data_IF_960312991758
#
_entry.id   IF_960312991758
#
_cell.length_a   1.000
_cell.length_b   1.000
_cell.length_c   1.000
_cell.angle_alpha   90.00
_cell.angle_beta   90.00
_cell.angle_gamma   90.00
#
_symmetry.space_group_name_H-M   'P 1'
#
loop_
_entity.id
_entity.type
_entity.pdbx_description
1 polymer ?
#
# COMPACT_ATOMS: atom_id res chain seq x y z
N UNK A 1 -1.91 -22.37 -48.61
CA UNK A 1 -1.27 -21.08 -47.55
C UNK A 1 -2.58 -20.63 -46.57
N UNK A 2 -2.53 -20.65 -45.19
CA UNK A 2 -3.24 -20.24 -44.60
C UNK A 2 -2.37 -19.17 -43.66
N UNK A 3 -3.01 -17.85 -43.61
CA UNK A 3 -2.05 -17.46 -43.02
C UNK A 3 -3.00 -17.32 -41.64
N UNK A 4 -2.43 -17.31 -40.72
CA UNK A 4 -2.99 -17.02 -39.04
C UNK A 4 -2.02 -15.50 -38.89
N UNK A 5 -3.01 -14.74 -38.29
CA UNK A 5 -2.52 -13.43 -37.87
C UNK A 5 -3.02 -13.41 -36.44
N UNK A 6 -2.08 -13.55 -35.53
CA UNK A 6 -1.58 -13.49 -34.41
C UNK A 6 -1.89 -12.11 -33.83
N UNK A 7 -2.56 -11.78 -33.11
CA UNK A 7 -3.83 -10.68 -32.55
C UNK A 7 -2.25 -10.68 -31.37
N UNK A 8 -1.44 -9.57 -31.24
CA UNK A 8 -0.45 -9.34 -30.07
C UNK A 8 -1.44 -8.85 -29.02
N UNK A 9 -1.59 -9.24 -28.01
CA UNK A 9 -2.92 -8.51 -26.66
C UNK A 9 -1.49 -7.35 -26.00
N UNK A 10 -1.82 -6.47 -26.41
CA UNK A 10 -1.02 -5.39 -25.59
C UNK A 10 -1.59 -5.31 -24.02
N UNK A 11 -0.64 -6.13 -22.72
CA UNK A 11 -1.40 -5.68 -21.52
C UNK A 11 -1.04 -4.10 -21.17
N UNK A 12 -2.15 -3.48 -20.78
CA UNK A 12 -1.65 -2.43 -20.70
C UNK A 12 -1.21 -2.31 -19.00
N UNK A 13 -0.43 -2.44 -18.00
CA UNK A 13 -0.15 -2.27 -16.25
C UNK A 13 -0.30 -0.91 -16.57
N UNK A 14 -1.45 -0.66 -15.69
CA UNK A 14 -2.00 0.48 -15.44
C UNK A 14 -1.04 0.81 -13.99
N UNK A 15 -0.38 2.16 -14.08
CA UNK A 15 0.93 3.07 -12.99
C UNK A 15 0.05 2.40 -11.83
N UNK A 16 0.75 1.95 -11.09
CA UNK A 16 0.60 1.87 -9.59
C UNK A 16 1.79 3.08 -8.86
N UNK A 17 1.23 4.04 -7.61
CA UNK A 17 1.43 5.37 -7.27
C UNK A 17 1.98 5.57 -5.83
N UNK A 18 3.10 5.62 -5.72
CA UNK A 18 3.61 6.46 -4.20
C UNK A 18 4.56 5.99 -3.98
N UNK A 19 5.25 7.17 -3.49
CA UNK A 19 6.65 8.00 -3.27
C UNK A 19 6.18 9.34 -4.06
N UNK A 20 6.94 10.30 -3.60
CA UNK A 20 7.17 11.81 -3.77
C UNK A 20 6.98 12.04 -5.40
N UNK A 21 6.01 12.70 -6.14
CA UNK A 21 6.05 13.06 -7.39
C UNK A 21 5.44 14.32 -7.61
N UNK A 22 6.52 15.05 -8.72
CA UNK A 22 5.10 16.09 -9.48
C UNK A 22 3.76 15.28 -9.66
N UNK A 23 3.17 16.56 -9.48
CA UNK A 23 1.58 16.02 -10.11
C UNK A 23 1.26 17.86 -10.44
N UNK A 24 0.03 17.64 -11.47
CA UNK A 24 -0.97 18.25 -11.91
C UNK A 24 -2.65 18.24 -11.85
N UNK A 25 -3.17 18.78 -11.28
CA UNK A 25 -4.76 18.96 -11.46
C UNK A 25 -5.38 19.40 -12.81
N UNK A 26 -5.47 18.06 -13.24
CA UNK A 26 -6.58 17.90 -14.63
C UNK A 26 -7.91 18.08 -14.01
N UNK A 27 -8.99 17.91 -14.99
CA UNK A 27 -10.43 17.86 -15.32
C UNK A 27 -10.95 16.13 -14.82
N UNK A 28 -9.68 15.75 -15.06
CA UNK A 28 -9.68 14.25 -14.67
C UNK A 28 -9.47 13.96 -13.15
N UNK A 29 -8.59 14.57 -12.47
CA UNK A 29 -8.06 14.59 -11.11
C UNK A 29 -6.81 14.71 -10.94
N UNK A 30 -5.90 14.51 -9.85
CA UNK A 30 -4.77 14.33 -9.58
C UNK A 30 -3.87 13.40 -10.81
N UNK A 31 -3.16 13.75 -11.36
CA UNK A 31 -1.95 13.23 -12.23
C UNK A 31 -0.67 13.58 -12.20
N UNK A 32 0.10 12.62 -11.96
CA UNK A 32 1.73 12.31 -11.42
C UNK A 32 2.26 12.78 -12.77
N UNK A 33 3.27 13.67 -12.37
CA UNK A 33 4.15 14.01 -13.72
C UNK A 33 5.63 13.96 -13.37
N UNK A 34 6.56 13.59 -14.59
CA UNK A 34 7.70 13.43 -14.67
C UNK A 34 8.31 14.54 -14.53
N UNK A 35 9.45 14.85 -13.82
CA UNK A 35 10.58 16.38 -13.84
C UNK A 35 11.45 16.08 -14.01
N UNK A 36 12.01 16.92 -15.30
CA UNK A 36 13.33 16.31 -15.81
C UNK A 36 13.95 17.19 -15.22
N UNK A 37 14.19 18.13 -14.82
CA UNK A 37 15.16 18.84 -14.27
C UNK A 37 15.57 19.08 -12.18
N UNK A 38 14.11 18.45 -11.15
CA UNK A 38 14.39 17.95 -9.76
C UNK A 38 15.27 16.41 -9.72
N UNK A 39 16.27 16.24 -9.10
CA UNK A 39 17.04 15.30 -9.21
C UNK A 39 16.70 14.72 -8.06
N UNK A 40 16.11 13.20 -7.74
CA UNK A 40 15.89 12.54 -6.18
C UNK A 40 17.66 12.29 -5.72
N UNK A 41 18.13 12.86 -4.87
CA UNK A 41 19.61 12.63 -4.77
C UNK A 41 19.73 11.66 -3.22
N UNK A 42 18.58 11.36 -2.27
CA UNK A 42 18.46 10.25 -1.31
C UNK A 42 17.09 10.10 -1.15
N UNK A 43 16.73 9.09 -0.88
CA UNK A 43 15.41 8.82 0.07
C UNK A 43 16.15 7.80 1.20
N UNK A 44 16.04 8.19 2.53
CA UNK A 44 16.41 7.61 3.82
C UNK A 44 14.75 7.06 4.08
N UNK A 45 14.68 5.81 4.08
CA UNK A 45 12.93 5.54 4.20
C UNK A 45 13.15 4.03 5.40
N UNK A 46 12.72 4.75 6.75
CA UNK A 46 12.29 3.71 8.14
C UNK A 46 10.26 3.46 7.85
N UNK A 47 10.35 1.77 7.93
CA UNK A 47 9.09 1.54 8.24
C UNK A 47 9.04 0.65 9.42
N UNK A 48 8.04 0.42 10.35
CA UNK A 48 7.63 -0.07 11.25
C UNK A 48 6.22 -0.59 10.77
N UNK A 49 5.73 -1.23 12.16
CA UNK A 49 3.84 -1.60 11.76
C UNK A 49 3.23 -0.25 12.10
N UNK A 50 3.77 0.60 13.46
CA UNK A 50 3.00 1.77 13.73
C UNK A 50 3.41 3.60 13.23
N UNK A 51 4.15 3.08 12.32
CA UNK A 51 4.95 4.49 11.62
C UNK A 51 5.70 3.82 10.72
N UNK A 52 5.65 4.69 9.65
CA UNK A 52 6.46 5.25 8.22
C UNK A 52 7.38 6.42 8.08
N UNK A 53 8.63 7.01 8.38
CA UNK A 53 8.94 7.97 8.16
C UNK A 53 9.85 8.25 7.11
N UNK A 54 9.97 9.07 5.94
CA UNK A 54 10.79 9.28 4.77
C UNK A 54 11.38 10.44 4.63
N UNK A 55 12.37 10.70 4.11
CA UNK A 55 13.59 11.65 4.10
C UNK A 55 13.92 11.62 3.04
N UNK A 56 13.49 12.68 1.82
CA UNK A 56 13.80 13.03 0.64
C UNK A 56 15.07 14.41 0.45
N UNK A 57 16.14 14.01 -0.26
CA UNK A 57 16.75 14.93 -0.51
C UNK A 57 16.55 15.43 -2.32
N UNK A 58 15.98 16.65 -2.56
CA UNK A 58 15.82 16.86 -4.11
C UNK A 58 17.03 17.96 -4.48
N UNK A 59 17.25 17.65 -5.26
CA UNK A 59 18.43 18.64 -5.86
C UNK A 59 18.12 19.07 -7.34
N UNK A 60 17.59 20.75 -7.53
CA UNK A 60 17.80 20.84 -8.94
C UNK A 60 18.55 21.51 -9.53
N UNK A 61 18.67 20.69 -10.48
CA UNK A 61 19.73 20.58 -11.87
C UNK A 61 19.82 22.34 -12.38
N UNK A 62 19.06 22.92 -12.68
CA UNK A 62 18.88 24.16 -13.71
C UNK A 62 19.26 25.05 -12.49
N UNK A 63 18.52 25.98 -13.63
CA UNK A 63 19.29 27.57 -13.30
C UNK A 63 18.54 28.34 -12.95
N UNK A 64 17.05 27.78 -13.31
CA UNK A 64 15.88 28.44 -12.91
C UNK A 64 15.14 27.67 -11.51
N UNK A 65 14.57 28.68 -10.75
CA UNK A 65 13.54 28.32 -9.69
C UNK A 65 12.59 27.60 -9.98
N UNK A 66 11.89 26.20 -9.67
CA UNK A 66 10.82 25.12 -10.05
C UNK A 66 9.75 25.54 -9.28
N UNK A 67 8.33 26.21 -9.30
CA UNK A 67 7.61 26.19 -8.41
C UNK A 67 6.61 24.64 -8.71
N UNK A 68 6.29 23.59 -7.79
CA UNK A 68 5.75 22.41 -8.13
C UNK A 68 4.72 22.12 -7.62
N UNK A 69 4.04 21.37 -7.63
CA UNK A 69 2.67 20.77 -6.72
C UNK A 69 2.93 19.04 -6.37
N UNK A 70 3.50 19.42 -5.50
CA UNK A 70 4.32 18.14 -4.83
C UNK A 70 2.94 17.40 -4.78
N UNK A 71 3.17 15.68 -4.77
CA UNK A 71 2.23 14.91 -4.36
C UNK A 71 2.92 13.48 -3.89
N UNK A 72 2.55 13.11 -2.29
CA UNK A 72 2.57 12.06 -1.90
C UNK A 72 0.93 11.00 -1.62
N UNK A 73 1.35 9.96 -2.85
CA UNK A 73 0.09 9.11 -3.02
C UNK A 73 0.58 7.93 -2.02
N UNK A 74 -0.71 7.94 -1.00
CA UNK A 74 -0.91 6.75 -0.21
C UNK A 74 -1.37 5.14 -0.60
N UNK A 75 -1.09 4.07 -0.01
CA UNK A 75 -1.47 2.82 -0.25
C UNK A 75 -3.15 2.46 -0.69
N UNK A 76 -3.27 2.03 -1.87
CA UNK A 76 -4.15 1.69 -1.70
C UNK A 76 -5.14 0.52 -0.57
N UNK A 77 -6.56 1.27 -0.16
CA UNK A 77 -6.95 0.59 0.93
C UNK A 77 -8.11 -0.32 -0.17
N UNK A 78 -7.44 -1.72 -0.23
CA UNK A 78 -8.59 -3.02 -0.96
C UNK A 78 -9.30 -3.18 0.18
N UNK A 79 -10.84 -3.11 -0.26
CA UNK A 79 -11.67 -3.99 0.87
C UNK A 79 -11.30 -5.37 1.30
N UNK A 80 -10.91 -5.60 2.11
CA UNK A 80 -11.12 -7.49 2.69
C UNK A 80 -12.28 -7.18 4.01
N UNK A 81 -13.68 -8.20 4.11
CA UNK A 81 -14.42 -8.00 5.26
C UNK A 81 -13.95 -9.31 6.00
N UNK A 82 -13.50 -10.79 5.17
CA UNK A 82 -12.68 -11.43 5.81
C UNK A 82 -11.67 -10.98 6.69
N UNK A 83 -10.83 -10.65 6.72
CA UNK A 83 -9.38 -10.18 7.42
C UNK A 83 -9.46 -9.13 8.03
N UNK A 84 -8.83 -9.05 9.61
CA UNK A 84 -8.84 -7.97 9.91
C UNK A 84 -7.92 -7.16 9.66
N UNK A 85 -8.14 -5.98 8.74
CA UNK A 85 -7.21 -5.10 8.52
C UNK A 85 -7.28 -3.93 9.64
N UNK A 86 -5.73 -4.10 10.19
CA UNK A 86 -5.85 -2.84 11.15
C UNK A 86 -5.45 -1.90 10.24
N UNK A 87 -6.75 -0.75 9.87
CA UNK A 87 -6.85 0.32 9.33
C UNK A 87 -6.73 1.91 10.15
N UNK A 88 -5.71 2.40 9.75
CA UNK A 88 -5.61 3.92 10.13
C UNK A 88 -6.31 4.98 10.53
N UNK A 89 -6.40 4.59 11.88
CA UNK A 89 -8.28 5.41 12.95
C UNK A 89 -7.95 6.17 12.97
N UNK A 90 -7.28 7.60 12.13
CA UNK A 90 -7.13 9.02 12.60
C UNK A 90 -7.87 9.53 11.99
N UNK A 91 -7.90 10.81 12.07
CA UNK A 91 -9.13 11.85 11.82
C UNK A 91 -9.71 11.55 10.44
N UNK A 92 -10.99 11.82 10.01
CA UNK A 92 -11.64 11.60 8.78
C UNK A 92 -11.11 12.54 7.78
N UNK A 93 -10.67 13.43 8.15
CA UNK A 93 -9.59 14.42 7.11
C UNK A 93 -7.58 14.12 7.14
N UNK A 94 -8.00 13.33 7.76
CA UNK A 94 -6.01 12.57 8.05
C UNK A 94 -6.44 11.88 8.48
N UNK A 95 -6.44 10.14 7.89
CA UNK A 95 -7.13 9.35 8.31
C UNK A 95 -5.43 8.48 8.34
N UNK A 96 -4.30 8.69 8.11
CA UNK A 96 -2.62 8.37 8.00
C UNK A 96 -2.12 9.32 9.08
N UNK A 97 -2.61 10.16 9.75
CA UNK A 97 -2.08 10.85 10.52
C UNK A 97 -0.32 11.86 9.84
N UNK A 98 -1.22 11.73 8.74
CA UNK A 98 0.32 12.49 7.58
C UNK A 98 0.70 14.05 7.99
N UNK A 99 1.81 13.73 7.76
CA UNK A 99 2.61 15.30 8.53
C UNK A 99 3.57 15.38 7.14
N UNK A 100 4.00 16.65 6.55
CA UNK A 100 5.26 16.72 6.10
C UNK A 100 5.71 18.04 6.23
N UNK A 101 6.86 18.03 6.19
CA UNK A 101 7.85 19.16 6.84
C UNK A 101 8.65 19.66 5.22
N UNK A 102 8.75 20.81 4.68
CA UNK A 102 9.89 21.13 3.54
C UNK A 102 10.66 22.06 4.44
N UNK A 103 12.05 21.71 4.33
CA UNK A 103 13.42 22.15 4.81
C UNK A 103 12.86 23.02 6.33
N UNK A 104 12.46 21.67 7.15
CA UNK A 104 12.40 21.80 8.50
C UNK A 104 10.96 22.42 8.84
N UNK A 105 10.23 23.40 8.19
CA UNK A 105 9.27 23.88 7.98
C UNK A 105 8.01 22.68 7.82
N UNK A 106 6.70 22.74 8.46
CA UNK A 106 5.56 22.14 8.48
C UNK A 106 4.86 23.03 7.32
N UNK A 107 4.68 21.86 6.38
CA UNK A 107 3.30 22.65 5.19
C UNK A 107 2.26 22.18 5.39
N UNK A 108 1.06 22.49 5.06
CA UNK A 108 -0.47 21.92 4.62
C UNK A 108 -0.31 21.49 3.98
N UNK A 109 -0.69 20.05 4.44
CA UNK A 109 -0.93 19.10 2.72
C UNK A 109 -3.10 19.20 3.06
N UNK A 110 -2.63 19.32 1.53
CA UNK A 110 -4.18 18.63 1.23
C UNK A 110 -4.19 17.18 0.65
N UNK A 111 -5.84 16.75 1.89
CA UNK A 111 -5.94 15.75 1.29
C UNK A 111 -6.75 15.58 -0.26
N UNK A 112 -6.20 14.52 -0.89
CA UNK A 112 -7.38 14.18 -1.98
C UNK A 112 -8.00 12.48 -2.14
N UNK A 113 -9.18 12.09 -2.25
CA UNK A 113 -10.07 11.01 -1.61
C UNK A 113 -10.59 10.55 -3.24
N UNK A 114 -10.38 9.54 -3.47
CA UNK A 114 -11.01 8.70 -4.60
C UNK A 114 -11.00 6.88 -4.04
N UNK A 115 -12.92 6.31 -4.93
CA UNK A 115 -13.37 5.27 -4.34
C UNK A 115 -13.16 4.69 -6.00
N UNK A 116 -12.24 3.65 -6.33
CA UNK A 116 -12.51 2.95 -7.42
C UNK A 116 -12.92 1.39 -7.77
N UNK A 117 -13.95 1.19 -8.53
CA UNK A 117 -14.40 -0.29 -8.75
C UNK A 117 -14.21 -0.84 -10.13
N UNK A 118 -13.63 -2.05 -10.13
CA UNK A 118 -13.64 -2.58 -11.60
C UNK A 118 -13.05 -1.56 -12.28
N UNK A 119 -11.42 -1.14 -11.91
CA UNK A 119 -10.85 0.04 -12.28
C UNK A 119 -11.52 1.34 -13.26
N UNK A 120 -12.95 1.68 -12.60
CA UNK A 120 -13.12 2.86 -12.52
C UNK A 120 -13.28 3.73 -11.43
N UNK A 121 -13.26 5.60 -11.67
CA UNK A 121 -13.71 6.45 -10.39
C UNK A 121 -14.71 6.31 -10.32
N UNK A 122 -15.20 5.80 -9.28
CA UNK A 122 -16.35 6.09 -8.80
C UNK A 122 -16.93 6.80 -7.62
N UNK A 123 -16.00 7.95 -7.53
CA UNK A 123 -15.92 8.76 -6.44
C UNK A 123 -17.64 10.33 -6.32
N UNK A 124 -17.67 10.32 -7.83
CA UNK A 124 -18.73 11.03 -7.86
C UNK A 124 -20.14 10.61 -7.39
N UNK A 125 -20.13 9.38 -7.68
CA UNK A 125 -21.62 8.45 -7.89
C UNK A 125 -21.86 8.09 -6.40
N UNK A 126 -20.69 7.80 -5.81
CA UNK A 126 -20.66 7.55 -3.69
C UNK A 126 -21.08 9.37 -3.16
N UNK A 127 -20.00 10.36 -3.78
CA UNK A 127 -20.60 11.53 -3.01
C UNK A 127 -21.91 11.98 -3.21
N UNK A 128 -22.43 11.67 -4.37
CA UNK A 128 -24.11 11.97 -4.81
C UNK A 128 -25.35 11.03 -4.19
N UNK A 129 -24.41 10.12 -3.36
CA UNK A 129 -25.47 9.37 -2.62
C UNK A 129 -25.10 9.49 -1.10
N UNK A 130 -24.19 10.26 -0.87
CA UNK A 130 -23.86 10.61 0.51
C UNK A 130 -23.33 9.32 1.41
N UNK A 131 -22.36 8.47 0.50
CA UNK A 131 -21.92 7.28 0.53
C UNK A 131 -20.48 7.34 0.94
N UNK A 132 -19.85 7.34 2.07
CA UNK A 132 -18.24 7.02 2.74
C UNK A 132 -17.51 6.70 1.82
N UNK A 133 -16.37 7.01 1.61
CA UNK A 133 -15.15 6.81 0.91
C UNK A 133 -14.25 5.77 1.00
N UNK A 134 -14.04 5.65 2.41
CA UNK A 134 -13.52 4.66 2.83
C UNK A 134 -14.22 3.46 3.42
N UNK A 135 -13.60 2.66 2.44
CA UNK A 135 -15.06 1.21 2.08
C UNK A 135 -14.78 0.30 3.39
N UNK A 136 -14.36 -0.11 4.34
CA UNK A 136 -14.07 -1.06 5.26
C UNK A 136 -14.33 0.37 6.68
N UNK A 137 -14.97 1.34 6.86
CA UNK A 137 -15.18 2.17 7.99
C UNK A 137 -16.66 1.30 8.04
N UNK A 138 -17.07 1.18 9.54
CA UNK A 138 -18.45 1.63 10.16
C UNK A 138 -19.82 1.88 9.22
N UNK A 139 -19.32 3.62 8.97
CA UNK A 139 -20.10 3.86 8.17
C UNK A 139 -20.48 4.06 6.68
N UNK A 140 -19.23 3.43 6.57
CA UNK A 140 -19.09 3.02 4.91
C UNK A 140 -20.58 1.48 4.61
N UNK A 141 -19.90 0.58 5.83
CA UNK A 141 -20.60 -0.82 6.03
C UNK A 141 -22.55 -0.36 6.21
N UNK A 142 -22.75 0.13 7.14
CA UNK A 142 -24.23 0.97 7.35
C UNK A 142 -24.79 1.77 6.45
N UNK A 143 -24.10 2.47 5.48
CA UNK A 143 -24.87 2.90 4.73
C UNK A 143 -25.18 2.05 3.79
N UNK A 144 -24.08 1.18 3.31
CA UNK A 144 -24.65 -0.10 1.98
C UNK A 144 -26.02 -0.71 2.55
N UNK A 145 -25.99 -1.05 4.57
CA UNK A 145 -27.14 -1.75 4.66
C UNK A 145 -28.33 -1.41 4.75
N UNK A 146 -28.57 0.36 4.42
CA UNK A 146 -29.81 1.09 4.12
C UNK A 146 -30.01 1.62 2.60
N UNK A 147 -29.43 1.42 1.94
CA UNK A 147 -30.04 1.07 0.09
C UNK A 147 -30.93 0.43 0.24
N UNK A 148 -31.72 0.82 -0.86
CA UNK A 148 -33.05 0.19 -1.36
C UNK A 148 -32.74 -0.82 -1.95
N UNK A 149 -33.13 -1.74 -2.69
CA UNK A 149 -33.23 -3.00 -3.29
C UNK A 149 -32.45 -2.34 -4.96
N UNK A 150 -33.32 -1.23 -5.40
CA UNK A 150 -32.68 -1.01 -7.05
C UNK A 150 -31.77 0.12 -7.19
N UNK A 151 -31.00 0.68 -5.80
CA UNK A 151 -29.89 0.84 -5.58
C UNK A 151 -28.68 0.04 -5.14
N UNK A 152 -28.90 -1.31 -4.83
CA UNK A 152 -28.30 -2.07 -4.33
C UNK A 152 -27.82 -3.01 -5.72
N UNK A 153 -28.58 -3.01 -6.52
CA UNK A 153 -28.66 -4.04 -7.84
C UNK A 153 -28.09 -2.77 -8.94
N UNK A 154 -27.75 -1.52 -8.99
CA UNK A 154 -26.68 -0.62 -9.15
C UNK A 154 -25.84 -0.88 -8.82
N UNK A 155 -25.23 -0.75 -7.37
CA UNK A 155 -24.34 -1.41 -6.72
C UNK A 155 -23.09 -2.70 -7.09
N UNK A 156 -23.81 -3.32 -6.98
CA UNK A 156 -23.20 -4.96 -7.78
C UNK A 156 -23.18 -4.79 -9.01
N UNK A 157 -23.82 -3.96 -9.80
CA UNK A 157 -23.63 -3.85 -11.42
C UNK A 157 -22.99 -2.90 -11.39
N UNK A 158 -22.08 -1.74 -10.77
CA UNK A 158 -20.69 -1.15 -10.88
C UNK A 158 -19.82 -1.41 -10.30
N UNK A 159 -19.91 -3.17 -9.79
CA UNK A 159 -18.60 -3.57 -8.84
C UNK A 159 -18.69 -2.94 -6.96
N UNK A 160 -19.74 -2.12 -7.17
CA UNK A 160 -19.42 -0.85 -5.51
C UNK A 160 -19.68 -2.27 -4.54
N UNK A 161 -20.39 -3.01 -4.85
CA UNK A 161 -21.24 -4.27 -3.72
C UNK A 161 -20.91 -5.81 -3.65
N UNK A 162 -19.96 -6.17 -2.59
CA UNK A 162 -20.37 -7.67 -2.58
C UNK A 162 -21.24 -8.36 -1.86
N UNK A 163 -22.12 -9.60 -2.82
CA UNK A 163 -22.77 -9.93 -1.64
C UNK A 163 -22.54 -11.24 -1.27
N UNK A 164 -22.51 -11.41 0.33
CA UNK A 164 -22.57 -12.01 1.28
C UNK A 164 -23.91 -12.95 1.51
N UNK A 165 -23.89 -13.98 1.71
CA UNK A 165 -24.91 -15.02 1.89
C UNK A 165 -24.95 -16.01 2.90
N UNK A 166 -25.45 -16.26 4.29
CA UNK A 166 -25.42 -16.25 5.04
C UNK A 166 -26.72 -16.74 6.06
N UNK A 167 -26.84 -17.76 6.83
CA UNK A 167 -27.82 -18.19 7.49
C UNK A 167 -27.37 -18.07 9.18
N UNK A 168 -28.14 -17.01 9.47
CA UNK A 168 -28.16 -16.82 11.17
C UNK A 168 -28.71 -17.58 11.91
N UNK A 169 -29.71 -18.76 11.44
CA UNK A 169 -30.26 -19.44 12.11
C UNK A 169 -32.27 -18.93 12.02
N UNK A 170 -32.54 -17.87 11.08
CA UNK A 170 -33.82 -17.08 10.84
C UNK A 170 -34.15 -17.56 8.89
N UNK A 171 -33.32 -18.28 8.94
CA UNK A 171 -32.99 -18.66 7.08
C UNK A 171 -32.04 -18.10 6.48
N UNK A 172 -31.89 -18.39 5.12
CA UNK A 172 -31.34 -17.88 4.28
C UNK A 172 -31.18 -16.38 4.08
N UNK A 173 -30.22 -14.97 4.26
CA UNK A 173 -30.02 -13.86 4.26
C UNK A 173 -28.87 -13.75 2.90
N UNK A 174 -28.96 -12.78 2.44
CA UNK A 174 -28.08 -11.82 1.98
C UNK A 174 -27.67 -10.74 1.54
N UNK A 175 -26.68 -10.16 2.53
CA UNK A 175 -26.25 -8.91 2.79
C UNK A 175 -25.15 -8.64 1.71
N UNK A 176 -25.03 -6.91 1.47
CA UNK A 176 -24.20 -6.71 0.74
C UNK A 176 -23.26 -5.76 1.29
N UNK A 177 -21.87 -5.63 0.87
CA UNK A 177 -20.71 -4.99 1.60
C UNK A 177 -19.88 -4.35 0.63
N UNK A 178 -19.46 -3.49 1.03
CA UNK A 178 -19.02 -2.33 0.45
C UNK A 178 -17.31 -3.08 -0.50
N UNK A 179 -17.55 -3.20 -2.00
CA UNK A 179 -16.46 -3.28 -2.74
C UNK A 179 -15.42 -2.58 -3.61
N UNK A 180 -15.05 -1.76 -2.98
CA UNK A 180 -14.66 -0.43 -3.61
C UNK A 180 -13.15 -0.21 -2.77
N UNK A 181 -12.01 0.05 -3.88
CA UNK A 181 -10.73 0.54 -3.38
C UNK A 181 -10.74 2.17 -3.19
N UNK A 182 -10.09 2.03 -1.88
CA UNK A 182 -10.26 3.62 -1.14
C UNK A 182 -8.61 3.87 -1.47
N UNK A 183 -8.63 5.18 -2.51
CA UNK A 183 -7.06 5.76 -2.79
C UNK A 183 -7.22 7.21 -1.73
N UNK A 184 -6.20 7.42 -1.28
CA UNK A 184 -5.60 9.00 -0.63
C UNK A 184 -4.41 9.17 -1.04
N UNK A 185 -4.19 10.53 -1.74
CA UNK A 185 -2.85 11.63 -2.03
C UNK A 185 -3.20 12.74 -1.09
N UNK A 186 -1.69 12.94 -0.72
CA UNK A 186 -1.81 14.54 0.28
C UNK A 186 -0.84 15.39 -1.22
N UNK A 187 -1.14 16.50 -1.61
CA UNK A 187 -0.67 17.02 -2.40
C UNK A 187 -0.24 18.94 -1.61
N UNK A 188 1.29 19.30 -1.54
CA UNK A 188 1.18 20.71 -1.34
C UNK A 188 2.36 21.41 -2.42
N UNK A 189 1.74 22.66 -2.50
CA UNK A 189 2.84 23.42 -3.03
C UNK A 189 4.38 23.65 -2.65
N UNK A 190 5.49 23.63 -3.18
CA UNK A 190 7.01 24.10 -2.84
C UNK A 190 7.70 24.13 -4.27
N UNK A 191 8.55 25.08 -3.49
CA UNK A 191 9.31 25.53 -4.55
C UNK A 191 10.97 25.27 -4.30
N UNK A 192 11.27 24.79 -5.55
CA UNK A 192 12.75 24.30 -5.28
C UNK A 192 13.55 25.41 -6.04
N UNK A 193 14.78 25.75 -5.26
CA UNK A 193 15.50 27.17 -5.96
C UNK A 193 16.13 26.30 -6.71
N UNK A 194 16.89 27.18 -7.97
CA UNK A 194 17.95 26.77 -8.68
C UNK A 194 19.49 26.47 -8.28
N UNK A 195 19.90 25.09 -8.36
CA UNK A 195 20.66 25.19 -8.03
C UNK A 195 20.81 24.20 -6.66
N UNK A 196 19.88 24.44 -6.20
CA UNK A 196 19.86 24.24 -5.10
C UNK A 196 19.10 22.61 -4.16
N UNK A 197 19.48 22.25 -3.15
CA UNK A 197 19.05 20.72 -2.47
C UNK A 197 17.79 21.12 -1.61
N UNK A 198 16.98 20.40 -1.62
CA UNK A 198 15.55 20.63 -0.81
C UNK A 198 15.41 19.78 0.19
N UNK A 199 14.89 19.62 1.43
CA UNK A 199 14.75 18.30 2.10
C UNK A 199 13.52 18.29 2.52
N UNK A 200 12.54 17.02 1.94
CA UNK A 200 11.40 16.69 2.36
C UNK A 200 10.81 15.84 3.40
N UNK A 201 10.27 15.65 4.75
CA UNK A 201 10.36 14.96 5.49
C UNK A 201 8.98 14.91 5.96
N UNK A 202 8.67 12.89 5.50
CA UNK A 202 6.89 12.75 5.68
C UNK A 202 7.10 11.77 7.31
N UNK A 203 6.09 11.99 7.85
CA UNK A 203 5.80 10.91 8.74
C UNK A 203 4.43 10.50 8.53
N UNK A 204 4.07 9.11 8.79
CA UNK A 204 2.47 8.83 9.27
C UNK A 204 2.15 7.74 9.56
N UNK A 205 1.15 7.22 9.61
CA UNK A 205 0.99 5.71 9.96
C UNK A 205 0.51 4.68 9.34
N UNK A 206 1.24 3.71 8.79
CA UNK A 206 0.97 2.72 7.83
C UNK A 206 -0.41 1.78 7.80
N UNK A 207 -0.79 1.71 6.99
CA UNK A 207 -2.29 0.49 6.55
C UNK A 207 -1.92 -0.85 6.72
N UNK A 208 -1.66 -1.53 7.62
CA UNK A 208 -1.46 -2.70 8.36
C UNK A 208 -2.87 -3.56 8.28
N UNK A 209 -2.17 -4.57 7.18
CA UNK A 209 -3.16 -5.28 6.58
C UNK A 209 -2.89 -6.73 7.77
N UNK A 210 -3.93 -7.75 7.32
CA UNK A 210 -2.99 -8.72 8.57
C UNK A 210 -4.13 -9.74 8.83
N UNK A 211 -3.76 -11.39 9.22
CA UNK A 211 -4.60 -12.86 9.47
C UNK A 211 -4.14 -12.76 10.77
N UNK A 212 -4.98 -14.19 11.05
CA UNK A 212 -4.65 -14.73 12.41
C UNK A 212 -4.32 -16.13 12.04
N UNK A 213 -2.86 -16.86 12.04
CA UNK A 213 -2.22 -17.55 12.06
C UNK A 213 -1.39 -17.33 10.65
N UNK A 214 -0.42 -18.52 10.50
CA UNK A 214 0.38 -18.91 9.18
C UNK A 214 -0.54 -18.83 8.13
N UNK A 215 -0.62 -18.23 6.93
CA UNK A 215 -1.13 -18.61 5.86
C UNK A 215 -0.74 -19.63 5.15
N UNK A 216 1.15 -19.09 5.00
CA UNK A 216 1.84 -19.87 3.80
C UNK A 216 2.41 -21.04 4.30
N UNK A 217 1.73 -21.52 5.52
CA UNK A 217 2.17 -22.98 5.72
C UNK A 217 0.90 -24.08 5.06
N UNK A 218 -0.01 -23.39 4.88
CA UNK A 218 -0.85 -24.16 4.45
C UNK A 218 -1.09 -25.14 2.81
N UNK A 219 -1.80 -26.33 2.74
CA UNK A 219 -1.41 -27.15 1.26
C UNK A 219 -2.25 -26.22 0.47
N UNK A 220 -1.79 -26.09 -0.70
CA UNK A 220 -2.21 -25.41 -1.61
C UNK A 220 -3.88 -25.80 -2.04
N UNK A 221 -4.43 -24.89 -2.60
CA UNK A 221 -6.30 -25.45 -2.91
C UNK A 221 -6.22 -25.63 -3.82
N UNK A 222 -7.68 -26.14 -4.08
CA UNK A 222 -8.25 -27.18 -5.33
C UNK A 222 -8.29 -26.06 -6.09
N UNK A 223 -8.68 -24.56 -6.37
CA UNK A 223 -8.96 -23.72 -7.42
C UNK A 223 -7.71 -23.32 -7.80
N UNK A 224 -6.84 -23.89 -7.23
CA UNK A 224 -4.81 -23.86 -7.58
C UNK A 224 -4.26 -22.52 -6.91
N UNK A 225 -5.13 -21.85 -6.05
CA UNK A 225 -4.33 -20.87 -5.23
C UNK A 225 -3.05 -21.92 -4.05
N UNK A 226 -2.21 -21.43 -4.39
CA UNK A 226 -0.68 -21.67 -3.22
C UNK A 226 -0.46 -20.92 -2.39
N UNK A 227 -0.16 -20.76 -1.55
CA UNK A 227 -0.16 -19.85 -0.13
C UNK A 227 1.70 -19.74 -0.01
N UNK A 228 2.34 -20.59 -0.20
CA UNK A 228 3.75 -20.98 -0.44
C UNK A 228 4.67 -20.10 -1.25
N UNK A 229 3.75 -20.15 -2.58
CA UNK A 229 4.28 -19.86 -3.95
C UNK A 229 3.55 -18.41 -3.99
N UNK A 230 2.61 -17.81 -3.49
CA UNK A 230 2.08 -16.96 -3.38
C UNK A 230 2.65 -15.78 -2.24
N UNK A 231 3.20 -16.70 -1.36
CA UNK A 231 4.26 -15.64 -0.08
C UNK A 231 5.62 -15.27 -0.46
N UNK A 232 6.20 -16.53 -1.35
CA UNK A 232 7.38 -16.28 -2.28
C UNK A 232 7.42 -15.61 -2.93
N UNK A 233 6.60 -15.35 -3.65
CA UNK A 233 6.70 -14.51 -4.96
C UNK A 233 6.37 -12.77 -4.26
N UNK A 234 5.41 -12.34 -3.61
CA UNK A 234 5.73 -11.26 -2.69
C UNK A 234 6.08 -10.84 -1.52
N UNK A 235 6.31 -11.80 -0.94
CA UNK A 235 7.17 -11.42 0.30
C UNK A 235 8.83 -11.89 0.17
N UNK A 236 9.11 -12.74 -0.18
CA UNK A 236 10.40 -13.42 -0.82
C UNK A 236 10.68 -14.23 0.63
N UNK A 237 9.50 -15.16 1.12
CA UNK A 237 9.92 -16.21 2.04
C UNK A 237 10.34 -17.23 1.52
N UNK A 238 11.76 -17.26 2.08
CA UNK A 238 12.86 -18.08 1.64
C UNK A 238 12.41 -19.48 2.48
N UNK A 239 13.79 -20.38 2.25
CA UNK A 239 13.55 -21.92 2.94
C UNK A 239 14.31 -21.27 4.56
N UNK A 240 15.40 -20.47 4.87
CA UNK A 240 15.22 -20.01 5.67
C UNK A 240 14.31 -19.46 6.99
N UNK A 241 13.71 -18.43 6.23
CA UNK A 241 12.39 -17.72 7.32
C UNK A 241 11.42 -18.83 7.07
N UNK A 242 10.69 -20.15 6.20
CA UNK A 242 9.82 -20.77 6.16
C UNK A 242 10.44 -21.99 7.62
N UNK A 243 11.58 -22.39 7.74
CA UNK A 243 12.44 -22.73 8.23
C UNK A 243 12.47 -22.59 10.07
N UNK A 244 12.40 -21.50 10.16
CA UNK A 244 12.36 -20.60 11.39
C UNK A 244 11.12 -20.68 12.18
N UNK A 245 10.20 -20.03 11.08
CA UNK A 245 8.48 -20.47 11.58
C UNK A 245 8.23 -22.04 11.98
N UNK A 246 8.33 -23.05 10.96
CA UNK A 246 7.96 -24.32 11.23
C UNK A 246 8.83 -25.08 12.76
N UNK A 247 10.05 -23.95 13.23
CA UNK A 247 10.88 -24.98 14.22
C UNK A 247 9.83 -24.02 15.51
N UNK A 248 8.83 -23.25 15.56
CA UNK A 248 7.83 -22.58 16.65
C UNK A 248 6.60 -23.32 16.45
N UNK A 249 6.88 -24.56 15.33
CA UNK A 249 4.80 -25.24 15.81
C UNK A 249 5.44 -26.29 17.24
N UNK A 250 3.92 -26.03 17.67
CA UNK A 250 3.99 -27.34 18.50
C UNK A 250 3.92 -29.14 18.13
N UNK A 251 2.77 -29.38 17.51
CA UNK A 251 2.83 -29.98 16.26
C UNK A 251 3.23 -29.60 14.92
N UNK A 252 4.51 -30.39 14.17
CA UNK A 252 4.73 -30.16 12.72
C UNK A 252 3.52 -30.81 11.83
N UNK A 253 2.97 -31.61 12.23
CA UNK A 253 1.57 -31.92 11.56
C UNK A 253 0.65 -30.80 11.07
N UNK A 254 0.35 -29.54 12.15
CA UNK A 254 -0.55 -28.19 12.70
C UNK A 254 0.41 -27.42 11.95
N UNK A 255 0.18 -27.04 10.64
CA UNK A 255 0.67 -25.99 10.20
C UNK A 255 -0.20 -24.67 10.70
N UNK A 256 -1.63 -24.64 11.07
CA UNK A 256 -2.47 -23.31 11.58
C UNK A 256 -1.71 -23.30 13.62
N UNK A 257 -0.65 -24.10 14.34
CA UNK A 257 -0.46 -24.18 15.40
C UNK A 257 0.53 -22.93 15.71
N UNK A 258 1.46 -22.36 14.80
CA UNK A 258 2.58 -21.53 14.70
C UNK A 258 1.86 -20.39 15.63
N UNK A 259 2.56 -19.92 16.46
CA UNK A 259 2.52 -18.78 17.28
C UNK A 259 2.77 -17.63 16.63
N UNK A 260 1.92 -17.12 15.98
CA UNK A 260 2.31 -15.74 14.98
C UNK A 260 1.04 -15.31 14.23
N UNK A 261 0.73 -14.06 14.39
CA UNK A 261 -0.30 -13.34 13.29
C UNK A 261 0.18 -12.41 12.44
N UNK A 262 0.03 -12.87 11.22
CA UNK A 262 0.63 -11.64 9.98
C UNK A 262 0.27 -10.47 10.19
N UNK A 263 1.03 -9.62 9.95
CA UNK A 263 1.47 -8.18 9.46
C UNK A 263 1.50 -8.30 8.06
N UNK A 264 0.75 -7.38 7.07
CA UNK A 264 1.26 -7.01 6.06
C UNK A 264 1.20 -5.23 5.76
N UNK A 265 2.63 -4.71 5.08
CA UNK A 265 2.48 -3.54 4.82
C UNK A 265 2.89 -3.43 3.59
N UNK A 266 2.53 -2.37 2.92
CA UNK A 266 2.99 -1.70 1.33
C UNK A 266 3.67 -0.22 1.40
N UNK A 267 4.55 -0.90 0.57
CA UNK A 267 5.18 1.09 0.67
C UNK A 267 5.67 0.78 -1.42
N UNK A 268 5.01 1.79 -1.66
CA UNK A 268 5.47 2.75 -3.15
C UNK A 268 6.56 2.58 -3.23
N UNK A 269 7.13 1.73 -4.29
CA UNK A 269 8.48 2.93 -4.37
C UNK A 269 8.83 3.25 -5.77
N UNK A 270 7.80 2.75 -6.81
CA UNK A 270 7.79 2.78 -8.03
C UNK A 270 7.95 4.55 -8.66
N UNK A 271 7.26 5.28 -8.23
CA UNK A 271 7.68 6.44 -8.49
C UNK A 271 8.73 7.26 -7.95
N UNK A 272 9.46 6.75 -7.09
CA UNK A 272 11.23 7.48 -7.57
C UNK A 272 11.61 7.72 -8.50
N UNK A 273 10.84 6.81 -9.85
CA UNK A 273 11.29 7.24 -10.80
C UNK A 273 10.99 8.04 -11.89
N UNK A 274 10.05 8.96 -10.93
CA UNK A 274 9.09 10.00 -11.85
C UNK A 274 10.18 11.21 -11.82
N UNK A 275 11.37 11.50 -10.69
CA UNK A 275 12.31 12.51 -11.29
C UNK A 275 13.34 12.38 -12.05
N UNK A 276 13.98 13.50 -12.45
CA UNK A 276 15.25 13.02 -12.99
C UNK A 276 16.14 12.35 -12.69
N UNK A 277 16.73 11.87 -13.95
CA UNK A 277 17.57 10.33 -14.12
C UNK A 277 16.69 8.82 -13.39
N UNK A 278 15.28 9.15 -13.52
CA UNK A 278 14.51 8.19 -13.34
C UNK A 278 14.74 7.31 -11.93
N UNK A 279 15.84 7.37 -11.19
CA UNK A 279 15.85 6.50 -10.34
C UNK A 279 16.36 7.27 -8.77
N UNK A 280 16.57 7.12 -7.55
CA UNK A 280 17.23 6.96 -6.63
C UNK A 280 18.78 7.59 -6.04
N UNK A 281 19.49 8.41 -6.57
CA UNK A 281 21.06 8.32 -6.49
C UNK A 281 21.18 7.63 -5.34
N UNK A 282 20.94 7.67 -4.14
CA UNK A 282 21.17 7.10 -2.59
C UNK A 282 19.83 6.17 -1.81
N UNK A 283 19.47 5.14 -1.80
CA UNK A 283 18.34 4.57 -1.16
C UNK A 283 18.95 4.05 0.07
N UNK A 284 18.24 4.46 1.27
CA UNK A 284 18.60 3.67 2.49
C UNK A 284 17.20 2.71 3.00
N UNK A 285 16.68 1.92 2.63
CA UNK A 285 15.67 1.60 3.65
C UNK A 285 15.76 1.14 5.39
N UNK A 286 15.04 1.09 6.04
CA UNK A 286 14.99 0.26 7.61
C UNK A 286 13.76 0.04 8.06
N UNK A 287 13.82 -1.23 8.29
CA UNK A 287 12.43 -2.02 8.82
C UNK A 287 13.03 -2.53 10.08
N UNK A 288 11.64 -2.10 10.96
CA UNK A 288 11.78 -2.58 12.07
C UNK A 288 10.30 -3.46 12.61
N UNK A 289 10.88 -4.43 12.86
CA UNK A 289 10.17 -5.64 12.98
C UNK A 289 9.05 -5.29 14.50
N UNK A 290 9.65 -4.29 15.14
CA UNK A 290 8.86 -4.57 16.29
C UNK A 290 9.05 -4.47 17.80
N UNK A 291 9.15 -6.51 17.85
CA UNK A 291 9.90 -7.11 18.84
C UNK A 291 11.04 -8.45 18.85
N UNK A 292 11.95 -8.43 19.30
CA UNK A 292 12.81 -9.66 19.02
C UNK A 292 11.83 -11.15 18.71
N UNK A 293 11.23 -11.12 19.12
CA UNK A 293 10.42 -12.12 19.04
C UNK A 293 9.61 -12.62 17.65
N UNK A 294 9.42 -11.35 17.09
CA UNK A 294 8.66 -11.15 15.69
C UNK A 294 10.09 -12.02 14.27
N UNK A 295 8.90 -12.43 13.12
CA UNK A 295 9.74 -12.29 12.08
C UNK A 295 9.57 -11.52 11.02
N UNK A 296 10.38 -11.23 10.24
CA UNK A 296 10.12 -9.84 9.05
C UNK A 296 10.84 -10.65 7.67
N UNK A 297 10.00 -10.83 6.59
CA UNK A 297 10.28 -11.20 5.52
C UNK A 297 9.89 -10.20 4.07
N UNK A 298 10.80 -9.34 3.07
CA UNK A 298 10.55 -8.57 2.73
C UNK A 298 11.48 -9.11 1.27
N UNK A 299 10.98 -8.40 -0.31
CA UNK A 299 12.17 -8.38 -1.33
C UNK A 299 13.00 -7.91 -1.20
N UNK A 300 14.40 -8.15 -1.09
CA UNK A 300 15.33 -7.33 -0.60
C UNK A 300 16.61 -7.88 -0.81
N UNK A 301 17.73 -7.17 -1.72
CA UNK A 301 18.88 -7.62 -1.84
C UNK A 301 20.08 -6.97 -0.86
N UNK A 302 20.82 -7.78 -0.17
CA UNK A 302 21.99 -7.19 0.21
C UNK A 302 21.75 -6.98 1.90
N UNK A 303 20.04 -7.31 2.42
CA UNK A 303 19.78 -7.03 3.84
C UNK A 303 20.68 -7.42 4.72
N UNK A 304 21.09 -6.26 6.11
CA UNK A 304 21.84 -6.37 7.11
C UNK A 304 20.92 -6.44 8.02
N UNK A 305 21.62 -7.01 9.48
CA UNK A 305 20.52 -6.93 10.88
C UNK A 305 21.68 -5.57 11.31
N UNK A 306 20.79 -4.46 11.35
CA UNK A 306 21.29 -3.35 12.14
C UNK A 306 21.25 -2.80 13.96
N UNK A 307 20.20 -3.65 14.26
CA UNK A 307 20.09 -4.15 15.59
C UNK A 307 18.99 -4.99 16.27
N UNK A 308 18.57 -4.70 17.04
CA UNK A 308 17.50 -6.47 17.92
C UNK A 308 16.32 -6.84 16.88
N UNK A 309 16.11 -5.78 16.20
CA UNK A 309 14.90 -5.89 15.43
C UNK A 309 14.58 -4.99 14.01
N UNK A 310 15.93 -4.40 13.73
CA UNK A 310 16.38 -3.55 12.75
C UNK A 310 17.26 -3.79 11.76
N UNK A 311 16.45 -4.17 10.33
CA UNK A 311 17.50 -4.71 9.20
C UNK A 311 17.13 -3.12 8.36
N UNK A 312 18.50 -3.35 7.66
CA UNK A 312 18.66 -2.56 6.63
C UNK A 312 18.88 -2.81 5.08
N UNK A 313 18.48 -2.09 4.13
CA UNK A 313 19.17 -2.40 3.48
C UNK A 313 19.69 -0.55 2.09
N UNK A 314 20.92 -0.93 1.68
CA UNK A 314 21.15 -0.28 1.08
C UNK A 314 21.87 -0.02 -0.22
N UNK A 315 21.37 0.58 -0.90
CA UNK A 315 21.34 0.80 -2.47
C UNK A 315 21.94 2.45 -3.58
N UNK A 316 22.35 2.12 -4.17
CA UNK A 316 23.39 3.02 -5.10
C UNK A 316 22.50 3.19 -6.49
N UNK A 317 21.83 4.17 -7.33
CA UNK A 317 21.46 4.61 -8.72
C UNK A 317 20.31 3.45 -8.65
N UNK A 318 19.30 3.59 -7.57
CA UNK A 318 18.49 2.42 -7.25
C UNK A 318 17.10 2.64 -7.96
N UNK A 319 16.93 2.19 -9.26
CA UNK A 319 15.29 1.51 -9.84
C UNK A 319 14.72 0.70 -9.44
N UNK A 320 13.54 0.99 -8.68
CA UNK A 320 12.77 -0.22 -7.97
C UNK A 320 11.46 -0.34 -9.28
N UNK A 321 11.36 -1.05 -9.71
CA UNK A 321 10.74 -2.32 -10.68
C UNK A 321 9.02 -2.51 -9.77
N UNK A 322 9.56 -2.45 -8.53
CA UNK A 322 7.85 -3.11 -7.72
C UNK A 322 8.16 -2.65 -6.78
N UNK A 323 6.84 -2.72 -6.16
CA UNK A 323 6.40 -2.38 -4.72
C UNK A 323 6.95 -2.90 -3.19
N UNK A 324 7.17 -2.33 -2.54
CA UNK A 324 8.17 -3.04 -1.09
C UNK A 324 6.60 -3.61 -0.50
N UNK A 325 6.90 -4.73 -0.69
CA UNK A 325 5.76 -5.57 0.19
C UNK A 325 6.70 -6.20 1.35
N UNK A 326 6.02 -6.07 2.94
CA UNK A 326 6.73 -6.69 3.92
C UNK A 326 5.49 -7.43 5.14
N UNK A 327 6.11 -8.79 5.09
CA UNK A 327 5.49 -9.41 5.63
C UNK A 327 6.42 -9.38 7.18
N UNK A 328 5.79 -9.21 8.39
CA UNK A 328 5.82 -9.23 10.19
C UNK A 328 5.22 -10.13 10.32
N UNK A 329 5.37 -11.25 10.54
CA UNK A 329 5.07 -12.21 11.64
C UNK A 329 5.45 -11.86 13.37
N UNK A 330 4.27 -11.38 14.03
CA UNK A 330 3.90 -11.18 15.33
C UNK A 330 3.80 -12.28 16.17
N UNK A 331 4.78 -12.48 16.92
CA UNK A 331 4.40 -13.75 18.01
C UNK A 331 3.34 -13.58 19.03
N UNK A 332 2.47 -13.78 19.39
CA UNK A 332 1.77 -14.08 20.44
C UNK A 332 2.62 -15.40 21.76
N UNK A 333 2.07 -15.34 22.65
CA UNK A 333 2.50 -16.29 23.98
C UNK A 333 1.01 -17.49 23.11
N UNK A 334 1.61 -18.26 23.18
CA UNK A 334 0.61 -19.62 22.92
C UNK A 334 -0.50 -19.67 24.27
N UNK A 335 -1.56 -19.38 24.54
CA UNK A 335 -1.75 -19.90 25.65
C UNK A 335 -2.34 -21.34 26.30
#
# INVERSE_FOLDING_TARGET
>A
MRACAATLLVLMTGPVFGNDTAAVLTTGGLEFVSHGEIAMESEELFISREEIRVVYRFRNDSDEDHQLLVAFPMPDIVPDHYSPVAFPMGPSDNLFEFRTLFDGEPVEAKLHEYAYAAGVDRTKFLQKLDIPLVSISQEAIDAIKELDAETIDDFLHLGLAAPDGFDAGSGWETHSWPNWIYRATYTWEATFPAGETVIVEHRYTPSVGGTTGVAFLSEPYDDGYDPAAEYRRKYCTDESFIAAVRKTLPDPDEPWGAPFTESWISYILTTGGNWAGGGIENFRLVIDKGSTDNLVSFCGEGVTKIGPTTFEMVKQNFWPQEELNILILERYEAQ
#
